data_IF_980801055582
#
_entry.id   IF_980801055582
#
_cell.length_a   1.000
_cell.length_b   1.000
_cell.length_c   1.000
_cell.angle_alpha   90.00
_cell.angle_beta   90.00
_cell.angle_gamma   90.00
#
_symmetry.space_group_name_H-M   'P 1'
#
loop_
_entity.id
_entity.type
_entity.pdbx_description
1 polymer ?
#
# COMPACT_ATOMS: atom_id res chain seq x y z
N UNK A 1 22.89 -1.59 -6.59
CA UNK A 1 21.50 -1.33 -6.62
C UNK A 1 21.19 -0.30 -7.17
N UNK A 2 20.56 0.12 -8.34
CA UNK A 2 20.20 1.69 -8.48
C UNK A 2 19.16 1.91 -7.82
N UNK A 3 19.08 2.71 -6.87
CA UNK A 3 18.23 3.28 -5.99
C UNK A 3 16.75 3.90 -6.52
N UNK A 4 16.86 3.95 -8.19
CA UNK A 4 16.04 4.49 -9.19
C UNK A 4 14.85 3.75 -9.52
N UNK A 5 14.97 2.07 -9.00
CA UNK A 5 14.33 1.14 -9.42
C UNK A 5 13.45 1.11 -7.81
N UNK A 6 13.54 1.52 -7.19
CA UNK A 6 12.84 1.58 -5.45
C UNK A 6 11.60 2.53 -5.39
N UNK A 7 11.72 3.80 -6.05
CA UNK A 7 11.16 4.53 -5.43
C UNK A 7 9.62 4.63 -6.62
N UNK A 8 9.28 3.41 -7.36
CA UNK A 8 7.38 3.83 -7.61
C UNK A 8 7.10 2.98 -6.60
N UNK A 9 8.12 1.94 -5.79
CA UNK A 9 7.33 0.76 -5.06
C UNK A 9 7.07 1.36 -3.73
N UNK A 10 8.02 2.18 -3.40
CA UNK A 10 8.04 2.75 -1.83
C UNK A 10 6.81 4.28 -1.85
N UNK A 11 6.71 4.87 -3.25
CA UNK A 11 5.58 5.90 -3.44
C UNK A 11 4.25 5.04 -2.98
N UNK A 12 4.22 3.79 -3.93
CA UNK A 12 3.12 3.26 -3.48
C UNK A 12 2.88 2.87 -2.14
N UNK A 13 3.88 2.22 -1.65
CA UNK A 13 3.55 1.50 -0.51
C UNK A 13 2.85 2.59 0.75
N UNK A 14 3.71 4.12 0.86
CA UNK A 14 3.06 5.25 1.12
C UNK A 14 1.26 5.08 1.28
N UNK A 15 1.32 5.13 -0.21
CA UNK A 15 -0.46 5.19 -0.52
C UNK A 15 -1.42 3.85 0.45
N UNK A 16 -0.33 3.10 0.51
CA UNK A 16 -1.66 1.61 1.32
C UNK A 16 -1.41 1.82 2.67
N UNK A 17 -0.14 2.93 3.15
CA UNK A 17 -0.03 3.21 4.93
C UNK A 17 -1.10 4.29 5.30
N UNK A 18 -1.38 4.89 3.88
CA UNK A 18 -2.35 6.02 3.69
C UNK A 18 -3.72 5.36 4.04
N UNK A 19 -4.31 4.82 3.50
CA UNK A 19 -5.39 3.65 3.28
C UNK A 19 -5.51 2.88 4.68
N UNK A 20 -5.00 2.10 4.71
CA UNK A 20 -4.53 1.78 6.64
C UNK A 20 -5.11 2.45 7.20
N UNK A 21 -4.08 3.74 7.65
CA UNK A 21 -4.42 4.74 8.57
C UNK A 21 -6.28 5.60 8.54
N UNK A 22 -6.29 5.48 6.89
CA UNK A 22 -7.69 6.19 7.15
C UNK A 22 -8.59 5.44 7.56
N UNK A 23 -8.54 4.32 7.12
CA UNK A 23 -9.51 3.09 7.48
C UNK A 23 -9.71 2.76 8.73
N UNK A 24 -8.60 2.92 9.39
CA UNK A 24 -8.40 2.56 11.20
C UNK A 24 -9.33 4.05 11.81
N UNK A 25 -9.31 4.92 10.94
CA UNK A 25 -10.77 6.02 11.78
C UNK A 25 -11.64 6.34 11.60
N UNK A 26 -12.21 5.19 13.33
CA UNK A 26 -13.29 5.24 12.62
C UNK A 26 -14.01 6.40 13.25
N UNK A 27 -13.74 7.12 13.65
CA UNK A 27 -14.44 8.64 14.67
C UNK A 27 -14.34 9.95 13.66
N UNK A 28 -13.32 9.60 12.52
CA UNK A 28 -13.75 10.58 11.38
C UNK A 28 -14.38 10.03 9.86
N UNK A 29 -14.56 11.36 8.87
CA UNK A 29 -15.25 10.57 8.07
C UNK A 29 -14.05 9.80 7.03
N UNK A 30 -13.88 9.36 6.13
CA UNK A 30 -13.37 8.74 5.11
C UNK A 30 -12.55 10.03 4.68
N UNK A 31 -11.05 9.98 4.80
CA UNK A 31 -10.69 11.51 3.69
C UNK A 31 -9.42 10.32 2.35
N UNK A 32 -9.56 9.28 2.23
CA UNK A 32 -8.63 8.74 1.05
C UNK A 32 -10.20 8.46 -0.01
N UNK A 33 -10.43 9.64 -1.01
CA UNK A 33 -11.32 9.46 -1.80
C UNK A 33 -10.86 10.30 -2.52
N UNK A 34 -11.20 10.62 -3.74
CA UNK A 34 -11.51 11.28 -5.19
C UNK A 34 -12.70 11.53 -5.60
N UNK A 35 -13.37 12.70 -6.26
CA UNK A 35 -14.38 12.85 -7.27
C UNK A 35 -13.79 12.49 -8.34
N UNK A 36 -14.57 12.64 -9.72
CA UNK A 36 -14.19 12.79 -10.95
C UNK A 36 -13.87 13.69 -11.61
N UNK A 37 -14.70 14.57 -10.58
CA UNK A 37 -14.12 15.98 -11.22
C UNK A 37 -12.48 16.62 -10.58
N UNK A 38 -12.41 16.15 -9.10
CA UNK A 38 -10.67 16.39 -8.78
C UNK A 38 -10.11 15.51 -9.51
N UNK A 39 -10.38 14.16 -10.07
CA UNK A 39 -9.01 13.38 -11.05
C UNK A 39 -9.18 14.26 -12.19
N UNK A 40 -9.78 14.96 -12.84
CA UNK A 40 -10.11 15.52 -14.09
C UNK A 40 -9.32 16.73 -14.20
N UNK A 41 -9.25 17.67 -12.98
CA UNK A 41 -9.07 18.83 -13.12
C UNK A 41 -7.84 19.07 -12.02
N UNK A 42 -6.67 19.88 -12.62
CA UNK A 42 -5.68 19.84 -11.86
C UNK A 42 -5.54 20.84 -10.23
N UNK A 43 -6.66 21.69 -10.54
CA UNK A 43 -6.82 22.32 -8.93
C UNK A 43 -7.46 20.81 -8.20
N UNK A 44 -8.61 20.01 -8.48
CA UNK A 44 -9.05 18.78 -8.14
C UNK A 44 -7.71 18.20 -7.48
N UNK A 45 -6.70 17.92 -8.42
CA UNK A 45 -5.72 16.74 -8.01
C UNK A 45 -5.18 17.68 -7.13
N UNK A 46 -4.51 18.40 -7.06
CA UNK A 46 -4.01 19.24 -5.76
C UNK A 46 -4.56 19.25 -4.51
N UNK A 47 -6.00 19.53 -4.53
CA UNK A 47 -6.54 19.15 -3.65
C UNK A 47 -6.72 17.75 -2.91
N UNK A 48 -6.75 16.63 -3.62
CA UNK A 48 -6.62 15.48 -3.26
C UNK A 48 -5.24 15.38 -2.74
N UNK A 49 -4.00 15.30 -3.33
CA UNK A 49 -2.87 15.78 -3.09
C UNK A 49 -2.46 15.93 -1.66
N UNK A 50 -3.02 17.19 -1.73
CA UNK A 50 -3.05 18.01 -0.17
C UNK A 50 -3.97 17.14 0.86
N UNK A 51 -4.92 16.38 0.51
CA UNK A 51 -5.56 15.59 1.65
C UNK A 51 -5.28 14.29 2.32
N UNK A 52 -4.32 13.61 0.65
CA UNK A 52 -3.47 12.31 1.57
C UNK A 52 -1.95 12.88 2.09
N UNK A 53 -1.34 13.81 1.38
CA UNK A 53 -0.20 14.24 2.69
C UNK A 53 -0.69 14.51 3.87
N UNK A 54 -1.49 15.06 4.10
CA UNK A 54 -2.08 15.17 5.68
C UNK A 54 -1.91 13.80 6.43
N UNK A 55 -2.55 13.20 5.92
CA UNK A 55 -3.25 11.71 6.44
C UNK A 55 -1.77 10.88 6.22
N UNK A 56 -0.76 10.84 5.57
CA UNK A 56 0.60 10.57 5.68
C UNK A 56 1.41 11.16 6.55
N UNK A 57 1.19 12.69 7.06
CA UNK A 57 1.95 13.15 8.49
C UNK A 57 1.29 11.82 9.76
N UNK A 58 0.58 12.05 10.38
CA UNK A 58 -0.36 10.90 10.63
C UNK A 58 0.63 9.34 10.59
N UNK A 59 0.37 8.92 9.60
CA UNK A 59 0.89 7.72 9.26
C UNK A 59 3.19 8.07 9.85
N UNK A 60 3.23 8.95 9.23
CA UNK A 60 4.80 9.14 9.69
C UNK A 60 5.10 9.24 11.54
N UNK A 61 3.97 9.87 11.99
CA UNK A 61 3.72 10.15 13.51
C UNK A 61 4.03 8.47 13.85
N UNK A 62 3.01 7.23 13.35
CA UNK A 62 2.95 6.18 14.23
C UNK A 62 3.72 5.01 13.68
N UNK A 63 4.43 5.46 12.49
CA UNK A 63 5.25 4.20 11.92
C UNK A 63 6.94 4.64 11.76
N UNK A 64 7.74 5.65 12.89
CA UNK A 64 8.52 6.69 13.00
C UNK A 64 9.45 5.52 12.77
N UNK A 65 9.70 4.13 12.78
CA UNK A 65 10.62 3.18 12.63
C UNK A 65 10.68 3.08 11.39
N UNK A 66 9.70 3.11 10.48
CA UNK A 66 9.94 2.85 8.81
C UNK A 66 9.61 4.64 7.91
N UNK A 67 9.25 5.31 8.39
CA UNK A 67 9.63 6.60 7.80
C UNK A 67 9.86 8.09 8.69
N UNK A 68 11.05 8.33 8.18
CA UNK A 68 11.51 10.10 8.62
C UNK A 68 10.76 11.18 8.68
N UNK A 69 11.05 11.76 9.39
CA UNK A 69 10.24 12.73 9.94
C UNK A 69 10.18 13.87 8.21
N UNK A 70 11.48 13.82 7.39
CA UNK A 70 11.08 14.34 6.13
C UNK A 70 10.89 13.91 5.06
N UNK A 71 10.15 12.43 4.87
CA UNK A 71 9.69 12.33 4.55
C UNK A 71 8.38 12.60 3.73
N UNK A 72 8.14 12.75 2.33
CA UNK A 72 6.90 13.16 1.53
C UNK A 72 6.64 12.28 0.29
N UNK A 73 5.26 12.31 -0.05
CA UNK A 73 4.96 11.29 -1.15
C UNK A 73 5.29 12.26 -2.25
N UNK A 74 6.19 12.00 -3.12
CA UNK A 74 6.70 12.23 -4.38
C UNK A 74 6.43 12.15 -5.82
N UNK A 75 4.81 11.79 -5.43
CA UNK A 75 4.03 11.27 -6.74
C UNK A 75 3.69 12.61 -7.34
N UNK A 76 2.98 13.01 -7.95
CA UNK A 76 2.68 13.92 -8.72
C UNK A 76 1.07 14.32 -8.40
N UNK A 77 0.50 14.99 -8.26
CA UNK A 77 -0.94 15.22 -7.68
C UNK A 77 -1.98 14.38 -9.05
N UNK A 78 -1.68 14.56 -9.86
CA UNK A 78 -2.50 13.69 -10.95
C UNK A 78 -2.50 12.17 -10.80
N UNK A 79 -1.02 11.42 -10.51
CA UNK A 79 -0.70 10.30 -10.22
C UNK A 79 -1.28 10.03 -8.78
N UNK A 80 -1.53 10.94 -8.05
CA UNK A 80 -2.02 10.50 -6.87
C UNK A 80 -3.42 10.50 -6.83
N UNK A 81 -4.16 11.45 -7.25
CA UNK A 81 -5.43 11.07 -7.61
C UNK A 81 -5.85 9.75 -8.20
N UNK A 82 -5.22 9.24 -9.17
CA UNK A 82 -5.68 8.49 -10.05
C UNK A 82 -5.43 7.03 -8.85
N UNK A 83 -4.12 6.67 -8.53
CA UNK A 83 -4.39 6.08 -7.31
C UNK A 83 -5.55 6.13 -6.02
N UNK A 84 -5.47 7.19 -5.45
CA UNK A 84 -6.93 7.72 -4.81
C UNK A 84 -8.51 6.82 -5.74
N UNK A 85 -8.14 7.37 -6.67
CA UNK A 85 -9.21 6.67 -7.23
C UNK A 85 -9.59 5.33 -7.62
N UNK A 86 -8.69 4.38 -7.86
CA UNK A 86 -8.18 2.48 -7.04
C UNK A 86 -8.58 2.37 -6.20
N UNK A 87 -7.71 2.93 -5.04
CA UNK A 87 -7.95 2.59 -3.55
C UNK A 87 -8.96 2.26 -3.28
N UNK A 88 -9.65 3.71 -3.40
CA UNK A 88 -11.10 4.49 -2.64
C UNK A 88 -12.71 2.54 -2.72
N UNK A 89 -12.16 2.11 -3.77
CA UNK A 89 -12.97 0.80 -4.16
C UNK A 89 -13.00 0.03 -3.22
N UNK A 90 -11.79 -0.12 -2.33
CA UNK A 90 -11.93 -1.57 -1.90
C UNK A 90 -11.54 -1.14 -0.19
N UNK A 91 -11.65 -1.97 0.70
CA UNK A 91 -11.36 -1.93 2.40
C UNK A 91 -10.22 -2.87 2.64
N UNK A 92 -9.37 -2.19 2.91
CA UNK A 92 -8.10 -3.20 3.10
C UNK A 92 -8.00 -3.81 4.04
N UNK A 93 -8.97 -2.96 5.43
CA UNK A 93 -8.64 -3.67 6.65
C UNK A 93 -10.34 -5.10 6.45
N UNK A 94 -11.29 -4.67 6.21
CA UNK A 94 -12.34 -5.54 6.06
C UNK A 94 -12.19 -6.69 4.97
N UNK A 95 -11.26 -6.90 4.57
CA UNK A 95 -10.77 -8.13 3.21
C UNK A 95 -10.12 -9.23 4.03
N UNK A 96 -10.97 -9.96 3.87
CA UNK A 96 -9.96 -11.64 4.29
C UNK A 96 -8.64 -11.98 3.63
N UNK A 97 -8.60 -11.19 2.54
CA UNK A 97 -7.10 -11.56 1.96
C UNK A 97 -6.32 -11.09 2.33
N UNK A 98 -4.77 -11.62 2.28
CA UNK A 98 -3.70 -11.15 2.65
C UNK A 98 -3.26 -10.10 1.53
N UNK A 99 -4.11 -8.66 1.23
CA UNK A 99 -3.79 -7.76 0.57
C UNK A 99 -2.36 -7.26 0.49
N UNK A 100 -1.76 -6.98 1.72
CA UNK A 100 -0.55 -6.69 1.92
C UNK A 100 0.39 -7.40 1.06
N UNK A 101 0.47 -8.92 1.66
CA UNK A 101 1.15 -10.20 0.67
C UNK A 101 1.11 -10.21 -0.83
N UNK A 102 -0.27 -9.60 -1.11
CA UNK A 102 -0.63 -9.61 -2.74
C UNK A 102 -0.17 -8.63 -3.41
N UNK A 103 -0.03 -7.41 -2.69
CA UNK A 103 0.24 -6.28 -3.59
C UNK A 103 1.69 -6.04 -3.45
N UNK A 104 2.45 -6.77 -2.80
CA UNK A 104 4.03 -6.82 -2.22
C UNK A 104 4.31 -8.19 -3.78
N UNK A 105 3.92 -9.36 -3.54
CA UNK A 105 3.91 -9.93 -4.59
C UNK A 105 3.13 -9.65 -6.04
N UNK A 106 2.53 -9.03 -6.58
CA UNK A 106 2.18 -8.08 -8.04
C UNK A 106 3.47 -7.22 -8.02
N UNK A 107 3.79 -6.33 -6.78
CA UNK A 107 4.99 -5.04 -7.76
C UNK A 107 6.25 -5.85 -7.32
N UNK A 108 6.18 -6.78 -6.62
CA UNK A 108 7.80 -7.07 -6.42
C UNK A 108 7.76 -8.68 -7.35
N UNK A 109 6.84 -9.26 -7.99
CA UNK A 109 7.24 -9.89 -8.53
C UNK A 109 7.01 -9.65 -10.25
N UNK A 110 6.55 -8.39 -10.62
CA UNK A 110 7.07 -7.86 -11.82
C UNK A 110 8.44 -7.52 -11.54
N UNK A 111 8.57 -6.76 -10.79
CA UNK A 111 10.18 -6.02 -11.17
C UNK A 111 11.68 -6.92 -10.62
N UNK A 112 10.90 -7.63 -9.90
CA UNK A 112 12.47 -8.65 -9.34
C UNK A 112 12.61 -10.19 -10.47
N UNK A 113 11.03 -10.56 -11.07
CA UNK A 113 11.19 -12.10 -11.82
C UNK A 113 12.74 -11.40 -13.03
N UNK A 114 12.98 -10.09 -13.60
CA UNK A 114 13.70 -9.88 -14.45
C UNK A 114 15.04 -10.47 -14.16
N UNK A 115 15.32 -10.96 -13.05
CA UNK A 115 17.19 -10.73 -12.74
C UNK A 115 17.51 -11.91 -12.09
N UNK A 116 16.36 -12.74 -11.42
CA UNK A 116 16.82 -13.59 -10.26
C UNK A 116 16.22 -14.95 -10.69
N UNK A 117 15.22 -15.06 -11.03
CA UNK A 117 14.28 -16.12 -11.34
C UNK A 117 14.04 -16.42 -9.62
N UNK A 118 13.86 -15.56 -8.95
CA UNK A 118 13.22 -15.74 -7.59
C UNK A 118 11.57 -15.89 -7.49
N UNK A 119 10.77 -16.50 -7.48
CA UNK A 119 9.53 -16.78 -7.57
C UNK A 119 8.65 -17.46 -6.45
N UNK A 120 7.65 -16.53 -5.81
CA UNK A 120 6.93 -17.10 -4.83
C UNK A 120 6.23 -18.13 -5.06
N UNK A 121 6.16 -19.14 -3.83
CA UNK A 121 5.38 -19.70 -3.45
C UNK A 121 3.71 -19.93 -3.77
N UNK A 122 3.69 -20.75 -4.89
CA UNK A 122 1.70 -20.64 -4.86
C UNK A 122 0.93 -21.14 -3.60
N UNK A 123 -0.25 -19.80 -3.57
CA UNK A 123 -0.61 -19.91 -1.93
C UNK A 123 -1.52 -21.39 -1.49
N UNK A 124 -1.40 -21.91 -2.86
CA UNK A 124 -2.24 -23.01 -2.81
C UNK A 124 -1.55 -24.41 -2.17
N UNK A 125 -0.18 -24.33 -2.82
CA UNK A 125 0.68 -25.42 -2.42
C UNK A 125 1.19 -24.77 -0.73
N UNK A 126 1.12 -23.63 -0.59
CA UNK A 126 1.89 -23.07 1.31
C UNK A 126 0.95 -23.86 1.75
N UNK A 127 -0.51 -23.42 1.40
CA UNK A 127 -2.04 -23.75 2.78
C UNK A 127 -1.67 -25.29 2.27
N UNK A 128 -1.37 -26.33 1.47
CA UNK A 128 -1.47 -27.64 1.15
C UNK A 128 -0.22 -28.14 2.50
N UNK A 129 0.86 -27.12 2.32
CA UNK A 129 1.96 -27.48 3.26
C UNK A 129 1.71 -27.58 4.84
N UNK A 130 1.20 -26.48 5.34
CA UNK A 130 0.51 -25.72 6.12
C UNK A 130 -0.43 -26.81 7.05
N UNK A 131 -1.36 -27.40 6.20
CA UNK A 131 -2.33 -28.65 6.38
C UNK A 131 -1.53 -29.28 6.60
N UNK A 132 -0.68 -30.30 5.67
CA UNK A 132 0.21 -31.11 6.16
C UNK A 132 0.95 -31.70 7.30
N UNK A 133 1.61 -30.48 7.54
CA UNK A 133 2.21 -30.33 8.80
C UNK A 133 1.73 -29.79 10.20
N UNK A 134 0.69 -29.59 9.98
CA UNK A 134 -0.40 -29.24 11.19
C UNK A 134 0.45 -28.68 12.41
N UNK A 135 0.75 -27.44 12.06
CA UNK A 135 1.96 -26.97 12.98
C UNK A 135 0.58 -26.45 14.86
N UNK A 136 1.48 -26.81 16.11
CA UNK A 136 0.48 -26.69 16.85
C UNK A 136 1.37 -25.50 18.08
N UNK A 137 0.35 -24.81 18.60
CA UNK A 137 0.62 -23.82 19.45
C UNK A 137 1.77 -23.64 20.12
N UNK A 138 2.43 -22.82 19.58
CA UNK A 138 4.24 -23.44 21.00
C UNK A 138 5.05 -24.26 20.50
N UNK A 139 5.12 -24.57 18.81
CA UNK A 139 6.02 -25.40 18.28
C UNK A 139 6.54 -24.32 17.64
N UNK A 140 8.18 -24.87 17.30
CA UNK A 140 9.00 -23.93 16.55
C UNK A 140 9.11 -24.17 14.92
N UNK A 141 8.47 -23.61 14.35
CA UNK A 141 8.57 -23.74 12.87
C UNK A 141 10.20 -23.19 11.59
#
# INVERSE_FOLDING_TARGET
MNALHFKPFFEFLKMIFCKIQDERNVFNPIELYTTSTERNFPDGQITVYNRIAKIFEEVKRRNSKIFDANDSIKLEPRTVAQIVGELQKYSLLNTNIDFKGKAYEEIVGSNLRGDRGEFFTPRNVMHMAVDMINPQKGEKV
#
